data_IF_360013192725
#
_entry.id   IF_360013192725
#
_cell.length_a   1.000
_cell.length_b   1.000
_cell.length_c   1.000
_cell.angle_alpha   90.00
_cell.angle_beta   90.00
_cell.angle_gamma   90.00
#
_symmetry.space_group_name_H-M   'P 1'
#
loop_
_entity.id
_entity.type
_entity.pdbx_description
1 polymer ?
#
# COMPACT_ATOMS: atom_id res chain seq x y z
N UNK A 1 9.67 12.84 10.23
CA UNK A 1 9.85 11.62 9.06
C UNK A 1 8.44 11.12 9.47
N UNK A 2 7.16 11.05 10.64
CA UNK A 2 5.79 10.76 10.36
C UNK A 2 4.82 11.41 9.70
N UNK A 3 5.07 12.83 9.95
CA UNK A 3 4.03 14.02 8.90
C UNK A 3 4.29 13.52 7.41
N UNK A 4 5.64 13.18 6.60
CA UNK A 4 6.04 12.71 5.55
C UNK A 4 5.41 11.73 5.35
N UNK A 5 5.55 10.33 6.19
CA UNK A 5 4.75 9.17 6.31
C UNK A 5 2.46 9.52 6.08
N UNK A 6 2.37 10.11 7.29
CA UNK A 6 0.97 10.36 6.94
C UNK A 6 0.58 10.92 5.79
N UNK A 7 1.16 12.12 5.04
CA UNK A 7 0.89 12.24 4.01
C UNK A 7 1.04 12.01 2.48
N UNK A 8 2.23 10.97 2.53
CA UNK A 8 1.88 9.46 1.64
C UNK A 8 1.32 8.87 2.00
N UNK A 9 0.90 8.40 3.27
CA UNK A 9 -0.82 7.83 3.62
C UNK A 9 -2.01 8.09 2.80
N UNK A 10 -2.13 9.81 3.24
CA UNK A 10 -3.25 10.20 3.12
C UNK A 10 -3.60 10.19 1.10
N UNK A 11 -2.10 10.24 0.62
CA UNK A 11 -2.57 10.57 -0.53
C UNK A 11 -2.58 9.07 -1.22
N UNK A 12 -1.88 8.23 -1.15
CA UNK A 12 -2.44 6.74 -1.96
C UNK A 12 -3.68 6.45 -1.07
N UNK A 13 -4.39 7.13 -0.01
CA UNK A 13 -5.83 6.29 0.09
C UNK A 13 -6.67 6.00 -1.17
N UNK A 14 -6.33 6.72 -1.91
CA UNK A 14 -7.42 6.76 -3.23
C UNK A 14 -7.28 5.43 -3.90
N UNK A 15 -5.52 5.47 -4.44
CA UNK A 15 -5.36 4.39 -5.11
C UNK A 15 -5.47 2.98 -4.57
N UNK A 16 -5.35 2.93 -2.64
CA UNK A 16 -5.42 1.89 -1.94
C UNK A 16 -7.20 1.40 -2.30
N UNK A 17 -7.97 2.34 -2.26
CA UNK A 17 -9.33 2.02 -2.25
C UNK A 17 -9.69 1.29 -3.85
N UNK A 18 -8.43 1.80 -4.58
CA UNK A 18 -9.27 1.58 -5.98
C UNK A 18 -8.41 -0.07 -6.25
N UNK A 19 -7.00 -0.75 -5.33
CA UNK A 19 -6.70 -1.74 -5.02
C UNK A 19 -7.56 -2.85 -4.69
N UNK A 20 -7.95 -2.05 -4.04
CA UNK A 20 -9.22 -3.05 -2.91
C UNK A 20 -10.22 -3.29 -3.59
N UNK A 21 -10.91 -2.20 -4.17
CA UNK A 21 -12.04 -2.68 -5.13
C UNK A 21 -11.44 -3.59 -6.17
N UNK A 22 -10.30 -3.66 -7.18
CA UNK A 22 -9.70 -4.33 -7.66
C UNK A 22 -10.02 -5.72 -7.64
N UNK A 23 -9.28 -5.83 -6.69
CA UNK A 23 -8.91 -7.40 -5.86
C UNK A 23 -10.47 -7.90 -5.51
N UNK A 24 -11.13 -7.10 -4.55
CA UNK A 24 -12.42 -7.78 -4.49
C UNK A 24 -13.30 -7.79 -5.79
N UNK A 25 -13.24 -7.13 -6.70
CA UNK A 25 -14.01 -8.23 -7.98
C UNK A 25 -13.96 -9.44 -8.28
N UNK A 26 -12.72 -10.06 -7.73
CA UNK A 26 -12.11 -11.56 -8.23
C UNK A 26 -11.84 -11.38 -9.60
N UNK A 27 -11.79 -10.80 -10.42
CA UNK A 27 -11.04 -10.63 -11.38
C UNK A 27 -9.59 -10.89 -11.81
N UNK A 28 -8.91 -11.16 -10.37
CA UNK A 28 -7.43 -11.20 -10.34
C UNK A 28 -7.48 -12.38 -9.46
N UNK A 29 -6.96 -13.50 -10.12
CA UNK A 29 -6.25 -15.00 -8.88
C UNK A 29 -5.05 -14.54 -8.09
N UNK A 30 -3.91 -13.40 -8.30
CA UNK A 30 -2.98 -12.89 -7.23
C UNK A 30 -3.01 -11.49 -7.54
N UNK A 31 -2.69 -10.78 -5.99
CA UNK A 31 -2.22 -9.37 -5.71
C UNK A 31 -1.72 -8.59 -6.73
N UNK A 32 -0.16 -9.28 -7.53
CA UNK A 32 0.56 -8.89 -8.41
C UNK A 32 -0.22 -8.64 -9.81
N UNK A 33 -1.59 -9.36 -10.18
CA UNK A 33 -2.23 -9.64 -11.12
C UNK A 33 -3.26 -7.99 -11.55
N UNK A 34 -3.46 -7.16 -10.18
CA UNK A 34 -4.10 -6.14 -10.05
C UNK A 34 -3.25 -4.87 -10.82
N UNK A 35 -3.79 -3.88 -11.40
CA UNK A 35 -3.48 -2.88 -12.68
C UNK A 35 -2.81 -2.00 -11.35
N UNK A 36 -3.55 -1.88 -10.30
CA UNK A 36 -2.76 -0.88 -9.16
C UNK A 36 -2.00 -1.54 -8.38
N UNK A 37 -1.53 -2.42 -8.42
CA UNK A 37 -0.34 -3.44 -7.64
C UNK A 37 0.83 -2.07 -7.29
N UNK A 38 1.59 -2.15 -9.36
CA UNK A 38 2.66 -1.33 -8.87
C UNK A 38 2.81 -0.38 -7.98
N UNK A 39 1.74 0.63 -8.60
CA UNK A 39 1.26 2.29 -7.75
C UNK A 39 1.53 2.10 -6.12
N UNK A 40 0.68 1.24 -5.96
CA UNK A 40 0.49 0.93 -4.15
C UNK A 40 2.05 -0.05 -3.88
N UNK A 41 2.99 -0.90 -4.27
CA UNK A 41 3.84 -1.22 -4.34
C UNK A 41 5.26 0.10 -4.06
N UNK A 42 4.74 0.68 -5.11
CA UNK A 42 6.32 2.09 -5.02
C UNK A 42 6.04 3.33 -3.94
N UNK A 43 4.26 2.90 -3.62
CA UNK A 43 3.92 4.15 -1.85
C UNK A 43 5.03 2.90 -0.80
N UNK A 44 4.63 2.01 -1.14
CA UNK A 44 5.21 1.10 0.22
C UNK A 44 6.53 0.97 0.31
N UNK A 45 7.24 0.71 -1.07
CA UNK A 45 8.81 1.09 -1.35
C UNK A 45 9.73 2.31 -0.62
N UNK A 46 9.01 3.60 -1.05
CA UNK A 46 9.00 5.02 -0.73
C UNK A 46 8.79 4.89 0.92
N UNK A 47 8.19 4.51 1.70
CA UNK A 47 7.47 4.56 3.13
C UNK A 47 8.72 3.62 3.59
N UNK A 48 9.15 2.83 2.96
CA UNK A 48 10.27 1.72 3.68
C UNK A 48 11.39 2.14 3.70
N UNK A 49 11.93 3.18 1.91
CA UNK A 49 13.09 3.70 2.25
C UNK A 49 12.96 4.95 3.04
N UNK A 50 11.82 5.77 3.85
CA UNK A 50 11.75 6.53 4.81
C UNK A 50 12.09 6.14 5.80
N UNK A 51 11.56 5.21 6.40
CA UNK A 51 11.38 4.20 7.53
C UNK A 51 12.71 4.11 7.76
N UNK A 52 13.51 3.26 6.90
CA UNK A 52 14.66 2.82 7.06
C UNK A 52 15.66 4.00 7.21
N UNK A 53 15.49 5.52 7.39
CA UNK A 53 16.63 6.84 7.23
C UNK A 53 16.42 6.59 8.67
N UNK A 54 14.85 7.15 9.61
CA UNK A 54 14.61 6.96 10.58
C UNK A 54 15.31 5.92 11.59
N UNK A 55 15.33 5.13 11.72
CA UNK A 55 15.84 3.91 12.31
C UNK A 55 14.62 2.47 12.64
N UNK A 56 13.44 2.79 12.13
CA UNK A 56 12.02 2.59 12.40
C UNK A 56 11.83 1.50 11.06
N UNK A 57 11.70 0.35 11.90
CA UNK A 57 11.19 -1.08 10.85
C UNK A 57 10.00 -1.29 10.70
N UNK A 58 9.08 -0.38 10.38
CA UNK A 58 7.49 -0.59 10.14
C UNK A 58 7.61 -0.51 8.79
N UNK A 59 7.83 -1.49 7.65
CA UNK A 59 6.96 -0.93 6.38
C UNK A 59 5.43 -1.44 6.07
N UNK A 60 4.98 -0.67 5.60
CA UNK A 60 3.68 -1.19 5.04
C UNK A 60 4.27 -2.22 3.65
N UNK A 61 3.24 -3.19 3.28
CA UNK A 61 2.98 -3.87 2.44
C UNK A 61 1.69 -4.09 1.51
N UNK A 62 1.88 -3.98 -0.27
CA UNK A 62 0.19 -4.14 -0.81
C UNK A 62 -0.62 -5.40 0.22
N UNK A 63 0.20 -6.20 0.73
CA UNK A 63 -0.91 -7.45 1.09
C UNK A 63 -1.69 -6.88 2.42
N UNK A 64 -0.81 -5.89 2.98
CA UNK A 64 -1.22 -5.25 4.44
C UNK A 64 -2.76 -4.68 4.18
N UNK A 65 -2.64 -4.04 3.26
CA UNK A 65 -4.05 -3.38 2.58
C UNK A 65 -5.45 -4.35 2.15
N UNK A 66 -5.03 -5.62 1.97
CA UNK A 66 -5.79 -6.49 1.85
C UNK A 66 -6.44 -7.11 3.03
N UNK A 67 -5.45 -7.15 4.09
CA UNK A 67 -6.04 -8.00 5.14
C UNK A 67 -6.61 -7.30 5.83
N UNK A 68 -7.04 -5.32 5.55
CA UNK A 68 -7.44 -4.48 6.25
C UNK A 68 -9.24 -5.01 6.12
N UNK A 69 -9.37 -5.27 4.54
CA UNK A 69 -10.61 -5.75 4.24
C UNK A 69 -11.34 -7.07 5.11
N UNK A 70 -10.69 -8.05 5.10
CA UNK A 70 -10.76 -9.04 6.22
C UNK A 70 -11.03 -9.05 7.59
N UNK A 71 -10.85 -7.69 8.11
CA UNK A 71 -11.13 -7.90 9.58
C UNK A 71 -12.52 -6.73 9.77
#
# INVERSE_FOLDING_TARGET
MDHVIEYILDYMECDVKTFQEEWTSGNYSKILDCPSYETIKSYCDAIKALNRMDGSFTGCTPMYFIKQLEQ
#
